data_IF_573060208064
#
_entry.id   IF_573060208064
#
_cell.length_a   1.000
_cell.length_b   1.000
_cell.length_c   1.000
_cell.angle_alpha   90.00
_cell.angle_beta   90.00
_cell.angle_gamma   90.00
#
_symmetry.space_group_name_H-M   'P 1'
#
loop_
_entity.id
_entity.type
_entity.pdbx_description
1 polymer ?
#
# COMPACT_ATOMS: atom_id res chain seq x y z
N UNK A 1 -5.92 -18.05 12.51
CA UNK A 1 -5.76 -17.06 13.56
C UNK A 1 -4.78 -17.23 14.17
N UNK A 2 -4.58 -18.05 15.05
CA UNK A 2 -3.62 -19.01 15.73
C UNK A 2 -2.39 -19.73 15.06
N UNK A 3 -2.23 -20.13 13.67
CA UNK A 3 -1.82 -21.18 13.25
C UNK A 3 -1.24 -19.74 12.38
N UNK A 4 -1.64 -18.70 11.78
CA UNK A 4 -0.41 -18.01 11.32
C UNK A 4 0.00 -16.72 12.02
N UNK A 5 0.19 -16.89 13.55
CA UNK A 5 0.68 -16.18 14.53
C UNK A 5 2.20 -17.17 14.95
N UNK A 6 1.74 -18.65 15.18
CA UNK A 6 2.39 -19.59 15.38
C UNK A 6 3.34 -20.04 14.12
N UNK A 7 2.96 -19.34 12.80
CA UNK A 7 3.85 -19.48 11.62
C UNK A 7 4.61 -18.42 11.77
N UNK A 8 4.02 -17.26 11.90
CA UNK A 8 5.37 -16.04 12.14
C UNK A 8 6.19 -15.91 13.49
N UNK A 9 5.95 -16.44 14.87
CA UNK A 9 7.06 -16.70 15.62
C UNK A 9 7.81 -17.80 15.43
N UNK A 10 7.49 -18.78 14.64
CA UNK A 10 8.42 -19.99 14.37
C UNK A 10 9.49 -19.89 12.81
N UNK A 11 9.03 -19.13 12.19
CA UNK A 11 9.74 -18.86 10.76
C UNK A 11 10.10 -17.24 10.71
N UNK A 12 9.62 -16.62 11.56
CA UNK A 12 9.45 -14.82 11.02
C UNK A 12 11.01 -14.52 10.98
N UNK A 13 12.09 -15.01 11.49
CA UNK A 13 13.34 -14.57 11.81
C UNK A 13 14.22 -14.82 10.15
N UNK A 14 13.33 -15.97 9.21
CA UNK A 14 13.89 -15.69 7.94
C UNK A 14 12.80 -15.56 6.99
N UNK A 15 11.81 -14.61 7.26
CA UNK A 15 10.67 -13.90 6.52
C UNK A 15 11.40 -12.36 6.29
N UNK A 16 11.24 -11.86 5.46
CA UNK A 16 11.73 -10.47 5.01
C UNK A 16 10.61 -9.52 5.04
N UNK A 17 9.37 -10.18 4.22
CA UNK A 17 8.53 -9.47 4.19
C UNK A 17 7.11 -10.21 4.15
N UNK A 18 6.38 -10.15 4.86
CA UNK A 18 4.33 -10.73 4.90
C UNK A 18 4.22 -9.53 3.96
N UNK A 19 3.22 -10.55 3.06
CA UNK A 19 2.39 -10.15 1.98
C UNK A 19 1.02 -11.13 2.44
N UNK A 20 -0.28 -10.18 2.45
CA UNK A 20 -1.45 -11.16 2.92
C UNK A 20 -3.03 -10.04 2.68
N UNK A 21 -3.48 -10.40 2.42
CA UNK A 21 -4.74 -10.02 1.82
C UNK A 21 -5.57 -9.59 3.47
N UNK A 22 -6.05 -8.07 2.98
CA UNK A 22 -6.82 -7.61 4.48
C UNK A 22 -8.37 -8.44 4.06
N UNK A 23 -8.81 -8.60 3.59
CA UNK A 23 -10.44 -9.67 3.28
C UNK A 23 -9.64 -10.72 1.86
N UNK A 24 -9.96 -12.12 2.54
CA UNK A 24 -9.41 -12.84 1.15
C UNK A 24 -10.68 -13.55 0.37
N UNK A 25 -10.72 -12.93 -0.87
CA UNK A 25 -11.60 -12.47 -2.01
C UNK A 25 -12.41 -13.98 -2.30
N UNK A 26 -12.18 -15.09 -1.85
CA UNK A 26 -13.06 -16.02 -1.98
C UNK A 26 -13.92 -16.77 -0.63
N UNK A 27 -13.10 -17.10 0.43
CA UNK A 27 -14.02 -17.18 1.95
C UNK A 27 -14.44 -16.32 2.66
N UNK A 28 -14.61 -14.93 2.20
CA UNK A 28 -14.64 -13.58 3.17
C UNK A 28 -14.10 -13.41 4.40
N UNK A 29 -12.83 -13.77 4.32
CA UNK A 29 -12.03 -13.89 5.83
C UNK A 29 -11.67 -12.83 5.74
N UNK A 30 -11.76 -11.85 6.91
CA UNK A 30 -11.18 -10.19 7.65
C UNK A 30 -10.13 -11.02 7.97
N UNK A 31 -8.96 -10.51 7.70
CA UNK A 31 -7.95 -11.27 8.91
C UNK A 31 -7.81 -9.65 9.97
N UNK A 32 -7.19 -10.07 10.96
CA UNK A 32 -6.78 -8.58 12.30
C UNK A 32 -5.56 -8.47 11.34
N UNK A 33 -5.48 -7.07 10.82
CA UNK A 33 -4.20 -6.43 10.36
C UNK A 33 -3.49 -6.05 11.56
N UNK A 34 -3.87 -5.41 12.18
CA UNK A 34 -3.16 -5.18 13.35
C UNK A 34 -2.31 -5.91 14.41
N UNK A 35 -3.09 -7.31 14.41
CA UNK A 35 -2.20 -8.02 15.15
C UNK A 35 -1.31 -9.04 14.45
N UNK A 36 -1.94 -9.20 13.03
CA UNK A 36 -0.70 -9.72 12.35
C UNK A 36 0.64 -8.48 11.51
N UNK A 37 0.57 -7.70 11.79
CA UNK A 37 1.61 -6.37 11.63
C UNK A 37 2.22 -6.34 12.78
N UNK A 38 1.89 -6.20 13.70
CA UNK A 38 2.77 -6.64 15.04
C UNK A 38 3.59 -7.18 15.07
N UNK A 39 3.01 -8.77 15.14
CA UNK A 39 3.28 -10.08 15.43
C UNK A 39 5.05 -10.18 14.44
N UNK A 40 4.62 -9.46 12.73
CA UNK A 40 5.51 -9.69 12.14
C UNK A 40 6.69 -8.71 12.43
N UNK A 41 6.59 -7.14 13.05
CA UNK A 41 7.60 -6.43 13.00
C UNK A 41 8.17 -6.94 14.31
N UNK A 42 7.70 -7.52 15.45
CA UNK A 42 8.53 -8.43 16.43
C UNK A 42 9.41 -9.35 15.91
N UNK A 43 9.45 -9.76 14.81
CA UNK A 43 10.57 -11.16 14.04
C UNK A 43 11.32 -9.85 12.61
N UNK A 44 11.21 -8.89 13.22
CA UNK A 44 12.23 -7.86 12.04
C UNK A 44 11.14 -8.14 10.79
N UNK A 45 9.96 -8.31 9.90
CA UNK A 45 9.62 -8.58 8.79
C UNK A 45 8.96 -6.98 8.53
N UNK A 46 8.94 -6.61 7.12
CA UNK A 46 7.99 -6.07 6.75
C UNK A 46 6.63 -6.41 6.78
N UNK A 47 5.59 -6.15 6.83
CA UNK A 47 4.39 -6.30 6.62
C UNK A 47 4.02 -5.43 5.79
N UNK A 48 3.46 -5.80 4.77
CA UNK A 48 2.44 -5.26 3.74
C UNK A 48 1.32 -5.84 3.32
N UNK A 49 -0.37 -5.13 3.26
CA UNK A 49 -1.74 -5.85 2.84
C UNK A 49 -1.95 -5.57 1.32
N UNK A 50 -2.57 -6.52 0.81
CA UNK A 50 -3.53 -6.16 -0.55
C UNK A 50 -5.01 -6.28 -0.21
N UNK A 51 -5.57 -5.10 0.32
CA UNK A 51 -6.46 -4.18 0.72
C UNK A 51 -7.86 -4.62 -0.93
N UNK A 52 -7.74 -4.80 -1.94
CA UNK A 52 -8.48 -4.85 -3.07
C UNK A 52 -9.67 -5.25 -2.63
N UNK A 53 -10.10 -6.13 -1.70
CA UNK A 53 -11.51 -6.88 -1.32
C UNK A 53 -11.72 -5.61 0.10
N UNK A 54 -11.01 -5.37 1.09
CA UNK A 54 -10.98 -4.38 1.94
C UNK A 54 -10.99 -2.79 2.09
N UNK A 55 -10.23 -2.64 1.14
CA UNK A 55 -10.49 -0.74 0.79
C UNK A 55 -11.63 -0.44 0.49
N UNK A 56 -12.66 0.46 0.65
CA UNK A 56 -14.16 0.67 0.81
C UNK A 56 -15.09 -0.38 1.34
N UNK A 57 -15.10 -1.01 1.63
CA UNK A 57 -15.28 -2.15 2.26
C UNK A 57 -15.70 -2.53 3.76
N UNK A 58 -14.62 -2.78 4.78
CA UNK A 58 -14.21 -2.42 6.32
C UNK A 58 -13.24 -1.13 6.25
N UNK A 59 -13.81 -1.09 7.97
CA UNK A 59 -12.99 -0.02 8.31
C UNK A 59 -11.17 -0.22 8.23
N UNK A 60 -10.55 0.96 7.80
CA UNK A 60 -8.96 0.47 8.13
C UNK A 60 -8.52 1.39 8.67
N UNK A 61 -7.31 1.26 9.41
CA UNK A 61 -6.59 2.67 9.87
C UNK A 61 -4.99 2.02 9.79
N UNK A 62 -4.41 2.11 8.21
CA UNK A 62 -3.09 1.57 8.32
C UNK A 62 -1.99 2.36 8.83
N UNK A 63 -2.42 3.63 9.19
CA UNK A 63 -0.87 4.36 9.60
C UNK A 63 -1.11 3.58 11.56
N UNK A 64 -2.35 3.64 12.19
CA UNK A 64 -2.40 3.72 13.29
C UNK A 64 -1.98 2.30 13.72
N UNK A 65 -2.37 1.08 13.02
CA UNK A 65 -2.18 -0.33 13.05
C UNK A 65 -0.45 -0.26 12.53
N UNK A 66 0.14 0.70 12.38
CA UNK A 66 1.82 0.67 12.12
C UNK A 66 1.46 -0.11 10.62
N UNK A 67 1.16 -0.71 9.78
CA UNK A 67 1.28 -1.09 8.47
C UNK A 67 2.38 -0.60 7.28
N UNK A 68 3.16 -1.31 6.72
CA UNK A 68 4.56 -0.72 6.16
C UNK A 68 3.94 -0.19 5.21
N UNK A 69 2.59 -1.07 3.76
CA UNK A 69 2.50 -0.51 3.26
C UNK A 69 1.33 -1.77 2.58
N UNK A 70 0.64 -1.08 1.88
CA UNK A 70 -0.29 -1.50 1.08
C UNK A 70 -0.80 -1.18 -0.02
N UNK A 71 -1.58 -1.84 -0.81
CA UNK A 71 -1.92 -1.33 -2.21
C UNK A 71 -3.86 -1.98 -2.15
N UNK A 72 -4.56 -0.98 -3.35
CA UNK A 72 -6.01 -1.35 -3.15
C UNK A 72 -6.44 -1.34 -4.76
N UNK A 73 -7.25 -1.65 -5.72
CA UNK A 73 -8.00 -1.58 -6.67
C UNK A 73 -9.27 -0.39 -6.19
N UNK A 74 -9.77 0.40 -6.71
CA UNK A 74 -10.95 1.24 -6.88
C UNK A 74 -12.22 0.97 -7.58
N UNK A 75 -12.06 -0.41 -8.59
CA UNK A 75 -13.09 -0.79 -9.63
C UNK A 75 -14.06 -1.69 -8.80
N UNK A 76 -13.73 -1.85 -7.05
CA UNK A 76 -14.51 -3.07 -6.60
C UNK A 76 -15.52 -2.48 -5.61
N UNK A 77 -15.32 -2.63 -4.34
CA UNK A 77 -16.10 -1.44 -3.44
C UNK A 77 -16.16 0.33 -3.57
N UNK A 78 -15.24 0.17 -4.22
CA UNK A 78 -15.15 1.73 -4.12
C UNK A 78 -15.61 2.58 -5.82
N UNK A 79 -15.99 1.31 -6.31
CA UNK A 79 -17.17 1.76 -7.92
C UNK A 79 -16.47 2.58 -8.44
N UNK A 80 -15.44 2.48 -8.85
CA UNK A 80 -14.81 3.34 -9.90
C UNK A 80 -14.95 2.90 -11.42
N UNK A 81 -15.67 2.03 -11.75
CA UNK A 81 -15.37 1.46 -12.92
C UNK A 81 -14.03 0.58 -13.37
N UNK A 82 -14.33 -0.22 -14.42
CA UNK A 82 -13.54 -1.29 -14.43
C UNK A 82 -12.06 -0.77 -15.30
N UNK A 83 -11.04 -0.88 -14.21
CA UNK A 83 -9.51 -0.48 -14.46
C UNK A 83 -9.61 0.68 -14.22
N UNK A 84 -10.36 0.94 -13.19
CA UNK A 84 -10.08 2.31 -12.73
C UNK A 84 -8.96 2.29 -11.76
N UNK A 85 -8.47 3.37 -11.46
CA UNK A 85 -7.08 4.01 -10.60
C UNK A 85 -6.64 3.58 -9.17
N UNK A 86 -5.94 2.28 -9.15
CA UNK A 86 -5.28 1.99 -7.83
C UNK A 86 -4.77 2.45 -6.94
N UNK A 87 -4.86 2.24 -5.69
CA UNK A 87 -4.37 2.85 -4.93
C UNK A 87 -3.06 2.26 -3.95
N UNK A 88 -1.98 3.28 -3.69
CA UNK A 88 -1.15 2.45 -2.82
C UNK A 88 -0.60 3.42 -1.14
N UNK A 89 -0.12 2.97 -0.38
CA UNK A 89 -0.09 3.08 0.93
C UNK A 89 1.60 3.28 1.22
N UNK A 90 2.37 3.66 1.57
CA UNK A 90 3.08 3.57 2.34
C UNK A 90 3.33 4.33 3.82
N UNK A 91 3.74 4.05 5.01
CA UNK A 91 4.10 4.29 6.05
C UNK A 91 4.92 5.56 6.14
N UNK A 92 4.24 6.68 7.10
CA UNK A 92 5.67 8.13 6.88
C UNK A 92 6.85 7.46 7.58
N UNK A 93 7.23 6.75 8.44
CA UNK A 93 7.81 6.19 9.04
C UNK A 93 9.26 5.51 7.67
N UNK A 94 8.46 5.34 6.22
CA UNK A 94 9.95 5.45 5.48
C UNK A 94 10.02 6.76 4.42
N UNK A 95 9.86 8.07 4.95
CA UNK A 95 9.45 8.87 4.14
C UNK A 95 11.16 9.50 3.78
N UNK A 96 12.19 8.84 4.42
CA UNK A 96 13.48 8.96 4.71
C UNK A 96 14.49 7.84 4.14
N UNK A 97 13.70 6.86 3.74
CA UNK A 97 14.04 5.62 2.94
C UNK A 97 15.01 6.07 2.03
N UNK A 98 16.22 5.55 1.94
CA UNK A 98 17.05 5.73 0.97
C UNK A 98 17.31 4.46 -0.26
N UNK A 99 16.03 3.56 -0.11
CA UNK A 99 16.28 2.31 -0.89
C UNK A 99 16.36 2.87 -2.36
N UNK A 100 16.61 2.10 -3.82
CA UNK A 100 16.51 2.69 -4.95
C UNK A 100 14.80 2.35 -5.53
N UNK A 101 14.53 3.02 -6.54
CA UNK A 101 12.84 2.99 -6.18
C UNK A 101 12.77 3.31 -7.96
N UNK A 102 12.04 2.80 -7.99
CA UNK A 102 11.62 2.75 -10.08
C UNK A 102 11.16 4.82 -9.86
N UNK A 103 11.99 5.55 -10.28
CA UNK A 103 11.52 6.56 -10.60
C UNK A 103 11.00 7.06 -11.93
N UNK A 104 10.33 8.14 -11.99
CA UNK A 104 10.04 8.79 -13.27
C UNK A 104 9.77 10.50 -13.32
N UNK A 105 9.05 10.89 -13.67
CA UNK A 105 9.73 12.36 -14.26
C UNK A 105 8.68 13.32 -12.85
N UNK A 106 7.36 12.41 -12.57
CA UNK A 106 6.26 12.94 -11.48
C UNK A 106 6.55 12.37 -10.37
N UNK A 107 7.53 12.03 -9.93
CA UNK A 107 8.69 11.61 -8.75
C UNK A 107 9.52 13.12 -8.41
N UNK A 108 9.41 13.85 -9.26
CA UNK A 108 9.82 15.31 -8.81
C UNK A 108 9.21 16.11 -8.52
N UNK A 109 10.01 17.21 -7.30
CA UNK A 109 9.15 18.45 -6.69
C UNK A 109 8.32 19.06 -7.94
N UNK A 110 7.22 19.44 -7.47
CA UNK A 110 5.94 20.04 -8.39
C UNK A 110 6.79 21.41 -9.24
N UNK A 111 7.07 21.62 -8.23
CA UNK A 111 7.50 23.28 -8.86
C UNK A 111 8.99 23.57 -9.44
N UNK A 112 10.07 22.58 -9.68
CA UNK A 112 10.56 22.29 -10.49
C UNK A 112 10.80 21.25 -11.25
N UNK A 113 9.70 20.38 -11.54
CA UNK A 113 9.56 19.11 -12.29
C UNK A 113 9.67 19.69 -14.03
N UNK A 114 9.50 20.53 -14.74
CA UNK A 114 9.14 20.74 -15.82
C UNK A 114 10.80 22.02 -16.27
N UNK A 115 11.96 22.11 -15.10
CA UNK A 115 13.32 22.53 -15.50
C UNK A 115 13.80 21.41 -15.90
N UNK A 116 13.64 19.49 -15.94
CA UNK A 116 13.81 18.57 -16.84
C UNK A 116 16.17 18.68 -16.48
N UNK A 117 16.14 19.54 -15.37
CA UNK A 117 17.43 18.94 -15.04
C UNK A 117 18.10 17.74 -14.61
N UNK A 118 17.57 17.07 -15.02
CA UNK A 118 17.43 15.52 -14.71
C UNK A 118 18.01 15.00 -12.71
N UNK A 119 17.74 16.13 -11.79
CA UNK A 119 17.90 16.20 -10.59
C UNK A 119 17.26 15.10 -9.77
N UNK A 120 17.40 13.93 -9.00
CA UNK A 120 16.91 13.49 -7.99
C UNK A 120 16.29 14.12 -6.87
N UNK A 121 15.39 15.25 -7.06
CA UNK A 121 14.39 16.42 -6.10
C UNK A 121 13.65 14.82 -5.81
N UNK A 122 13.13 13.78 -5.21
CA UNK A 122 11.73 12.79 -4.65
C UNK A 122 11.34 13.57 -4.13
N UNK A 123 10.23 13.80 -4.09
CA UNK A 123 8.95 14.31 -3.33
C UNK A 123 7.31 12.80 -3.77
N UNK A 124 7.65 11.92 -4.35
CA UNK A 124 6.46 11.17 -4.53
C UNK A 124 6.81 9.74 -5.01
N UNK A 125 6.02 8.64 -4.71
CA UNK A 125 5.96 7.46 -5.47
C UNK A 125 5.17 7.54 -6.94
N UNK A 126 4.93 8.47 -7.48
CA UNK A 126 4.39 8.76 -9.19
C UNK A 126 5.43 8.58 -10.12
N UNK A 127 5.44 7.48 -10.93
CA UNK A 127 6.60 7.56 -11.95
C UNK A 127 6.00 8.39 -13.08
N UNK A 128 4.99 8.37 -13.53
CA UNK A 128 4.12 8.83 -14.55
C UNK A 128 3.09 9.68 -14.51
N UNK A 129 2.91 10.63 -15.67
CA UNK A 129 1.56 11.35 -15.48
C UNK A 129 0.61 10.77 -15.11
N UNK A 130 -0.96 10.86 -14.29
CA UNK A 130 -1.85 10.01 -13.62
C UNK A 130 -2.94 10.38 -14.73
N UNK A 131 -3.74 8.69 -14.78
CA UNK A 131 -4.30 9.04 -16.47
C UNK A 131 -5.57 9.81 -15.66
N UNK A 132 -6.11 11.44 -16.10
CA UNK A 132 -7.09 12.42 -15.97
C UNK A 132 -8.12 11.97 -15.46
N UNK A 133 -9.06 10.90 -16.79
CA UNK A 133 -10.06 10.60 -17.00
C UNK A 133 -10.81 9.99 -15.74
N UNK A 134 -9.45 8.43 -15.18
CA UNK A 134 -9.59 8.02 -14.48
C UNK A 134 -9.40 8.51 -13.06
N UNK A 135 -9.19 9.45 -12.48
CA UNK A 135 -8.81 10.51 -11.84
C UNK A 135 -10.50 11.05 -11.16
N UNK A 136 -11.21 11.75 -12.35
CA UNK A 136 -12.32 11.90 -12.05
C UNK A 136 -13.29 11.23 -11.66
N UNK A 137 -13.43 10.08 -12.03
CA UNK A 137 -14.10 9.10 -11.96
C UNK A 137 -14.20 8.35 -10.04
N UNK A 138 -13.12 7.98 -9.98
CA UNK A 138 -12.53 7.79 -8.38
C UNK A 138 -13.33 8.68 -7.63
N UNK A 139 -12.80 10.15 -7.65
CA UNK A 139 -12.98 11.42 -6.71
C UNK A 139 -14.85 11.68 -6.46
N UNK A 140 -15.51 11.64 -7.57
CA UNK A 140 -16.88 11.48 -7.71
C UNK A 140 -17.08 10.70 -7.16
N UNK A 141 -16.90 9.38 -6.59
CA UNK A 141 -17.44 8.20 -6.06
C UNK A 141 -17.72 8.24 -4.84
N UNK A 142 -17.03 9.70 -4.06
CA UNK A 142 -17.04 9.52 -2.51
C UNK A 142 -17.68 10.88 -1.83
#
# INVERSE_FOLDING_TARGET
MEDILSLIEREGDSIAVIMFSGLQYYTGQLFDMKTITEAGHRKGCIVGWDLAHAFANVPLSLHDWNVDFACWCTYKYASSGAGGLAGAFIHSKYATDKRERMLGWWAHKTGTRFIMDNSKYLCFFFSSVPYFCLKYVCFNAF
#
